data_IF_179459812522
#
_entry.id   IF_179459812522
#
_cell.length_a   1.000
_cell.length_b   1.000
_cell.length_c   1.000
_cell.angle_alpha   90.00
_cell.angle_beta   90.00
_cell.angle_gamma   90.00
#
_symmetry.space_group_name_H-M   'P 1'
#
loop_
_entity.id
_entity.type
_entity.pdbx_description
1 polymer ?
#
# COMPACT_ATOMS: atom_id res chain seq x y z
N UNK A 1 -5.26 -12.15 -6.25
CA UNK A 1 -4.26 -11.38 -6.34
C UNK A 1 -3.02 -11.87 -6.83
N UNK A 2 -2.30 -11.09 -7.34
CA UNK A 2 -0.64 -11.26 -7.89
C UNK A 2 -0.42 -11.28 -6.62
N UNK A 3 1.09 -12.30 -6.13
CA UNK A 3 1.97 -12.53 -5.04
C UNK A 3 3.55 -11.46 -5.39
N UNK A 4 3.52 -11.02 -4.97
CA UNK A 4 4.83 -10.23 -5.01
C UNK A 4 5.59 -10.10 -3.60
N UNK A 5 6.83 -10.06 -3.70
CA UNK A 5 7.66 -9.76 -2.39
C UNK A 5 8.73 -8.32 -2.56
N UNK A 6 8.74 -8.03 -1.18
CA UNK A 6 9.47 -6.44 -1.01
C UNK A 6 10.66 -6.93 0.04
N UNK A 7 11.65 -6.33 -0.49
CA UNK A 7 12.59 -6.48 0.86
C UNK A 7 13.11 -5.44 1.49
N UNK A 8 11.96 -4.11 1.96
CA UNK A 8 12.09 -3.54 2.50
C UNK A 8 11.82 -4.01 3.76
N UNK A 9 12.78 -3.23 5.01
CA UNK A 9 13.52 -3.76 6.21
C UNK A 9 12.09 -2.93 7.54
N UNK A 10 11.41 -1.62 6.43
CA UNK A 10 11.16 -0.61 7.45
C UNK A 10 10.03 0.17 6.22
N UNK A 11 8.97 0.74 6.37
CA UNK A 11 8.03 1.73 5.34
C UNK A 11 7.02 0.87 5.09
N UNK A 12 6.68 -0.06 5.97
CA UNK A 12 5.48 -1.50 5.75
C UNK A 12 4.31 -0.43 6.06
N UNK A 13 4.19 0.53 6.36
CA UNK A 13 2.84 1.25 5.85
C UNK A 13 2.54 1.94 4.81
N UNK A 14 3.52 2.66 4.46
CA UNK A 14 3.77 3.68 3.15
C UNK A 14 3.79 2.25 2.21
N UNK A 15 4.43 1.44 1.84
CA UNK A 15 4.26 -0.02 1.11
C UNK A 15 2.84 -0.53 0.83
N UNK A 16 2.24 -0.65 2.34
CA UNK A 16 0.95 -1.26 1.74
C UNK A 16 0.01 0.10 1.41
N UNK A 17 0.05 1.07 1.76
CA UNK A 17 -0.58 2.29 1.53
C UNK A 17 -0.33 3.08 -0.13
N UNK A 18 0.64 2.41 -0.40
CA UNK A 18 1.06 2.44 -1.93
C UNK A 18 -0.10 2.20 -3.07
N UNK A 19 -0.32 3.06 -4.07
CA UNK A 19 -1.45 2.59 -4.97
C UNK A 19 -0.60 1.72 -6.46
N UNK A 20 0.38 1.32 -5.96
CA UNK A 20 1.40 0.54 -7.11
C UNK A 20 0.56 -0.73 -6.76
N UNK A 21 0.58 -0.86 -5.38
CA UNK A 21 0.08 -2.80 -5.07
C UNK A 21 -1.13 -2.82 -5.35
N UNK A 22 -1.88 -2.03 -5.73
CA UNK A 22 -3.28 -2.72 -6.41
C UNK A 22 -3.63 -3.60 -6.96
N UNK A 23 -4.31 -4.62 -6.39
CA UNK A 23 -4.46 -5.82 -7.11
C UNK A 23 -3.36 -6.91 -6.57
N UNK A 24 -2.29 -6.53 -5.98
CA UNK A 24 -1.34 -7.60 -5.47
C UNK A 24 -1.17 -7.65 -4.02
N UNK A 25 -0.86 -8.96 -3.60
CA UNK A 25 -0.40 -9.60 -2.21
C UNK A 25 0.74 -9.59 -1.80
N UNK A 26 1.31 -8.41 -0.92
CA UNK A 26 2.63 -8.30 -0.64
C UNK A 26 3.29 -9.24 0.57
N UNK A 27 4.32 -9.93 0.14
CA UNK A 27 4.90 -10.73 1.03
C UNK A 27 6.29 -9.85 1.41
N UNK A 28 6.43 -9.46 2.69
CA UNK A 28 7.58 -9.07 3.55
C UNK A 28 8.27 -9.98 3.58
N UNK A 29 9.72 -9.59 3.18
CA UNK A 29 11.18 -9.97 3.38
C UNK A 29 11.30 -10.26 4.92
N UNK A 30 11.59 -8.87 5.46
CA UNK A 30 11.87 -8.75 6.94
C UNK A 30 11.25 -9.72 7.80
N UNK A 31 11.37 -10.36 8.17
CA UNK A 31 10.51 -11.00 9.36
C UNK A 31 9.47 -10.15 10.61
N UNK A 32 9.65 -9.20 10.84
CA UNK A 32 9.48 -8.31 11.96
C UNK A 32 8.33 -7.26 11.54
N UNK A 33 7.32 -7.62 10.69
CA UNK A 33 6.38 -6.32 10.54
C UNK A 33 5.43 -6.16 11.78
N UNK A 34 5.18 -4.73 11.51
CA UNK A 34 4.52 -4.07 12.62
C UNK A 34 5.25 -3.76 13.87
N UNK A 35 6.41 -3.56 13.59
CA UNK A 35 7.06 -3.49 15.20
C UNK A 35 7.04 -1.78 15.73
N UNK A 36 7.18 -1.02 14.61
CA UNK A 36 6.48 0.34 14.95
C UNK A 36 4.70 0.69 14.91
N UNK A 37 3.93 0.13 14.60
CA UNK A 37 2.75 0.23 14.82
C UNK A 37 2.32 0.85 13.16
N UNK A 38 1.60 1.89 13.53
CA UNK A 38 0.99 2.84 12.19
C UNK A 38 0.43 4.23 13.27
N UNK A 39 0.77 5.04 11.74
CA UNK A 39 -0.25 6.58 12.20
C UNK A 39 -0.62 7.21 11.04
N UNK A 40 -0.57 8.32 11.10
CA UNK A 40 -1.95 8.83 10.15
C UNK A 40 -0.83 9.45 9.15
N UNK A 41 0.39 9.72 9.39
CA UNK A 41 1.36 10.54 8.60
C UNK A 41 1.69 9.24 7.34
N UNK A 42 2.13 8.74 7.67
CA UNK A 42 2.94 7.36 6.83
C UNK A 42 2.07 6.89 5.67
N UNK A 43 0.78 7.66 5.27
CA UNK A 43 0.04 7.00 4.62
C UNK A 43 0.23 7.84 3.24
N UNK A 44 0.26 6.70 1.96
CA UNK A 44 1.03 6.91 0.79
C UNK A 44 -0.21 7.34 -0.60
N UNK A 45 -1.42 6.78 0.06
CA UNK A 45 -2.50 6.67 -1.13
C UNK A 45 -3.21 8.18 -1.10
N UNK A 46 -3.46 8.68 -2.39
CA UNK A 46 -4.55 9.69 -2.48
C UNK A 46 -5.99 9.43 -1.77
N UNK A 47 -6.98 10.11 -0.49
CA UNK A 47 -8.07 10.05 -0.65
C UNK A 47 -8.10 8.29 0.28
N UNK A 48 -9.00 8.20 0.84
CA UNK A 48 -9.13 6.94 2.04
C UNK A 48 -9.65 5.29 1.56
N UNK A 49 -9.99 5.20 0.67
CA UNK A 49 -10.65 3.68 -0.47
C UNK A 49 -9.75 2.65 0.01
N UNK A 50 -9.62 1.65 1.20
CA UNK A 50 -8.45 0.86 1.06
C UNK A 50 -8.38 0.03 -0.41
N UNK A 51 -9.55 0.07 -1.18
CA UNK A 51 -8.99 -0.41 -2.01
C UNK A 51 -8.27 -0.23 -3.14
N UNK A 52 -7.74 0.84 -3.42
CA UNK A 52 -6.66 1.39 -3.72
C UNK A 52 -5.63 1.23 -3.39
N UNK A 53 -4.98 0.24 -2.44
CA UNK A 53 -3.90 0.09 -2.15
C UNK A 53 -3.36 -1.92 -2.27
N UNK A 54 -2.93 -1.88 -1.40
CA UNK A 54 -2.81 -3.77 -1.57
C UNK A 54 -3.54 -4.58 -0.79
N UNK A 55 -3.82 -5.86 -1.77
CA UNK A 55 -5.60 -6.85 -1.38
C UNK A 55 -4.68 -7.64 -0.17
N UNK A 56 -3.67 -7.60 -0.02
CA UNK A 56 -3.16 -8.72 1.19
C UNK A 56 -2.05 -8.23 1.53
N UNK A 57 -1.38 -9.31 2.97
CA UNK A 57 -0.12 -9.34 3.65
C UNK A 57 -0.07 -10.47 3.58
N UNK A 58 1.64 -10.94 3.81
CA UNK A 58 1.97 -12.53 4.27
C UNK A 58 3.27 -12.15 4.81
N UNK A 59 3.28 -12.64 6.09
CA UNK A 59 3.95 -12.50 6.95
C UNK A 59 4.91 -13.54 7.44
N UNK A 60 6.26 -13.35 7.91
CA UNK A 60 6.89 -14.24 9.09
C UNK A 60 6.33 -14.64 10.24
N UNK A 61 6.32 -13.62 10.76
CA UNK A 61 6.31 -13.77 12.05
C UNK A 61 4.63 -12.91 12.58
N UNK A 62 3.98 -13.13 13.66
CA UNK A 62 2.87 -12.14 13.96
C UNK A 62 2.75 -11.03 14.55
N UNK A 63 2.40 -9.90 13.90
CA UNK A 63 2.54 -8.75 14.15
C UNK A 63 2.70 -8.61 16.02
N UNK A 64 3.55 -7.92 16.74
CA UNK A 64 3.96 -7.36 18.54
C UNK A 64 3.27 -6.59 18.34
N UNK A 65 3.03 -6.07 19.25
CA UNK A 65 2.87 -4.68 19.97
C UNK A 65 3.72 -3.43 19.75
N UNK A 66 2.98 -2.35 18.95
CA UNK A 66 3.91 -1.31 18.52
C UNK A 66 4.99 -0.54 19.33
N UNK A 67 6.34 -0.43 18.83
CA UNK A 67 6.83 -0.18 19.92
C UNK A 67 7.67 1.54 19.42
N UNK A 68 6.89 2.15 19.16
CA UNK A 68 7.34 3.57 18.93
C UNK A 68 6.70 4.73 18.69
N UNK A 69 7.31 6.10 19.27
CA UNK A 69 6.87 7.22 20.06
C UNK A 69 5.72 8.00 18.97
N UNK A 70 5.42 7.64 17.79
CA UNK A 70 4.54 7.89 16.94
C UNK A 70 3.52 6.96 16.50
N UNK A 71 3.51 5.88 17.25
CA UNK A 71 2.51 5.06 17.10
C UNK A 71 1.23 5.41 17.23
N UNK A 72 0.08 5.32 16.33
CA UNK A 72 -0.92 5.39 17.03
C UNK A 72 -2.29 4.48 17.42
N UNK A 73 -1.62 3.44 16.37
CA UNK A 73 -2.37 1.73 16.29
C UNK A 73 -1.27 1.10 16.76
N UNK A 74 -1.83 -0.58 16.51
CA UNK A 74 -1.07 -1.71 15.99
C UNK A 74 -1.43 -1.69 14.53
N UNK A 75 -0.57 -2.86 14.15
CA UNK A 75 -1.28 -3.16 12.85
C UNK A 75 -1.67 -4.02 12.16
N UNK A 76 -1.98 -4.89 13.40
CA UNK A 76 -3.33 -5.72 12.59
C UNK A 76 -4.87 -4.96 12.78
N UNK A 77 -5.19 -4.24 14.26
CA UNK A 77 -6.24 -3.28 14.13
C UNK A 77 -6.73 -2.77 12.63
N UNK A 78 -5.39 -1.59 12.36
CA UNK A 78 -5.47 -1.01 11.38
C UNK A 78 -5.80 -1.44 9.51
N UNK A 79 -5.35 -3.05 9.77
CA UNK A 79 -5.20 -3.45 8.44
C UNK A 79 -6.87 -4.25 8.74
N UNK A 80 -7.47 -4.49 9.74
CA UNK A 80 -8.84 -5.19 9.80
C UNK A 80 -9.75 -3.80 9.90
N UNK A 81 -9.48 -2.50 10.38
CA UNK A 81 -10.17 -1.31 9.92
C UNK A 81 -10.50 -1.09 8.42
N UNK A 82 -9.38 -1.40 7.81
CA UNK A 82 -9.21 -1.12 6.29
C UNK A 82 -9.77 -2.34 5.07
N UNK A 83 -10.15 -3.47 6.09
CA UNK A 83 -10.47 -4.71 5.27
C UNK A 83 -9.44 -4.88 4.71
N UNK A 84 -8.22 -5.12 4.82
CA UNK A 84 -6.94 -5.54 4.41
C UNK A 84 -6.83 -7.09 5.28
N UNK A 85 -6.78 -7.97 4.29
CA UNK A 85 -6.05 -9.21 4.90
C UNK A 85 -4.81 -9.66 4.88
N UNK A 86 -4.74 -10.54 6.11
CA UNK A 86 -3.09 -10.77 6.46
C UNK A 86 -2.70 -12.09 6.97
N UNK A 87 -1.74 -12.91 6.50
CA UNK A 87 -1.52 -13.98 6.70
C UNK A 87 -0.03 -14.32 7.42
N UNK A 88 0.12 -14.70 8.22
CA UNK A 88 1.72 -14.77 9.24
C UNK A 88 1.75 -16.22 9.64
N UNK A 89 2.33 -16.56 9.94
CA UNK A 89 3.45 -17.74 9.99
C UNK A 89 4.05 -18.84 8.88
N UNK A 90 3.96 -17.60 7.70
CA UNK A 90 5.06 -18.30 6.27
C UNK A 90 5.98 -18.34 6.96
N UNK A 91 7.17 -19.09 5.87
CA UNK A 91 8.14 -19.23 5.41
C UNK A 91 8.10 -17.90 3.95
N UNK A 92 8.43 -17.16 4.50
CA UNK A 92 8.44 -15.70 3.49
C UNK A 92 10.03 -15.59 2.76
N UNK A 93 10.92 -16.70 3.35
CA UNK A 93 12.05 -16.77 2.51
C UNK A 93 11.82 -17.95 1.13
N UNK A 94 11.70 -19.11 2.03
CA UNK A 94 10.79 -19.93 0.74
C UNK A 94 9.95 -19.27 -0.63
N UNK A 95 8.99 -18.93 0.04
CA UNK A 95 7.89 -17.94 -0.73
C UNK A 95 8.95 -17.05 -1.91
N UNK A 96 9.99 -16.41 -1.26
CA UNK A 96 10.43 -15.67 -2.03
C UNK A 96 11.40 -16.17 -2.50
N UNK A 97 12.08 -17.42 -2.67
CA UNK A 97 12.31 -18.50 -3.31
C UNK A 97 11.77 -19.04 -4.47
N UNK A 98 10.59 -19.06 -4.84
CA UNK A 98 9.29 -19.72 -5.19
C UNK A 98 9.43 -18.00 -6.18
N UNK A 99 8.74 -16.96 -5.73
CA UNK A 99 8.77 -16.30 -7.06
C UNK A 99 9.62 -15.65 -7.76
N UNK A 100 11.06 -15.53 -7.11
CA UNK A 100 12.68 -15.46 -7.94
C UNK A 100 12.20 -16.32 -9.15
N UNK A 101 12.21 -17.53 -8.61
CA UNK A 101 12.65 -18.55 -9.62
C UNK A 101 11.44 -19.14 -10.40
N UNK A 102 10.11 -18.98 -9.95
CA UNK A 102 8.96 -19.15 -10.93
C UNK A 102 8.21 -18.20 -11.67
N UNK A 103 8.48 -16.89 -11.15
CA UNK A 103 7.51 -16.02 -11.50
C UNK A 103 6.50 -15.42 -10.24
N UNK A 104 5.65 -14.57 -10.60
CA UNK A 104 4.73 -14.47 -9.23
C UNK A 104 3.95 -15.28 -9.42
N UNK A 105 3.05 -16.05 -8.61
CA UNK A 105 2.16 -16.79 -8.45
C UNK A 105 0.60 -15.79 -7.93
N UNK A 106 -0.61 -15.90 -8.89
CA UNK A 106 -1.84 -16.44 -8.31
C UNK A 106 -1.82 -16.45 -6.91
N UNK A 107 -2.55 -15.49 -6.27
CA UNK A 107 -3.16 -16.49 -4.67
C UNK A 107 -4.49 -16.09 -4.18
N UNK A 108 -4.66 -16.99 -3.13
CA UNK A 108 -6.21 -15.86 -2.46
C UNK A 108 -5.64 -16.18 -0.95
N UNK A 109 -6.19 -15.15 -0.09
CA UNK A 109 -6.05 -15.70 1.17
C UNK A 109 -7.64 -15.46 1.91
N UNK A 110 -7.92 -16.30 2.67
CA UNK A 110 -8.93 -16.37 3.09
C UNK A 110 -9.10 -16.34 4.79
N UNK A 111 -10.12 -16.14 5.36
CA UNK A 111 -10.35 -16.22 6.71
C UNK A 111 -11.68 -17.05 6.85
N UNK A 112 -11.93 -17.22 7.49
CA UNK A 112 -13.22 -18.47 7.54
C UNK A 112 -12.85 -18.97 9.77
N UNK A 113 -13.66 -18.34 10.36
CA UNK A 113 -13.43 -18.43 11.91
C UNK A 113 -13.87 -19.97 12.49
N UNK A 114 -14.69 -20.35 11.45
CA UNK A 114 -15.04 -21.86 11.82
C UNK A 114 -14.14 -23.06 11.41
N UNK A 115 -13.08 -22.70 10.48
CA UNK A 115 -11.80 -22.97 9.86
C UNK A 115 -12.32 -23.93 8.86
N UNK A 116 -13.74 -23.53 8.09
CA UNK A 116 -14.12 -24.23 6.74
C UNK A 116 -13.38 -23.71 5.68
N UNK A 117 -12.36 -24.50 4.76
CA UNK A 117 -11.88 -24.32 3.65
C UNK A 117 -12.28 -24.98 2.61
N UNK A 118 -12.95 -24.20 1.67
CA UNK A 118 -13.02 -25.01 0.49
C UNK A 118 -11.34 -25.07 -0.65
N UNK A 119 -10.89 -25.82 -0.41
CA UNK A 119 -9.42 -25.58 -1.46
C UNK A 119 -9.36 -26.06 -2.45
N UNK A 120 -10.47 -26.49 -2.87
CA UNK A 120 -10.41 -26.85 -4.57
C UNK A 120 -11.49 -25.39 -5.22
N UNK A 121 -12.56 -24.89 -4.67
CA UNK A 121 -12.87 -23.41 -5.07
C UNK A 121 -11.79 -22.40 -5.21
N UNK A 122 -11.29 -22.06 -3.84
CA UNK A 122 -10.13 -21.37 -3.70
C UNK A 122 -8.94 -21.18 -4.54
N UNK A 123 -8.80 -22.56 -4.92
CA UNK A 123 -7.32 -23.28 -6.22
C UNK A 123 -8.13 -22.64 -7.30
N UNK A 124 -8.74 -22.92 -7.55
CA UNK A 124 -9.62 -22.19 -8.93
C UNK A 124 -10.10 -21.16 -8.96
N UNK A 125 -10.17 -20.32 -8.06
CA UNK A 125 -10.22 -19.06 -7.92
C UNK A 125 -9.10 -18.68 -8.05
N UNK A 126 -8.17 -18.82 -7.62
CA UNK A 126 -6.55 -17.79 -8.06
C UNK A 126 -6.13 -18.44 -9.79
N UNK A 127 -6.46 -19.64 -9.86
CA UNK A 127 -6.17 -19.88 -11.49
C UNK A 127 -7.07 -18.73 -12.39
N UNK A 128 -8.31 -18.78 -12.18
CA UNK A 128 -8.98 -17.53 -12.80
C UNK A 128 -8.93 -16.38 -12.96
N UNK A 129 -8.03 -15.87 -12.02
CA UNK A 129 -7.53 -14.40 -11.55
C UNK A 129 -6.91 -14.35 -12.80
N UNK A 130 -7.54 -13.14 -13.88
CA UNK A 130 -7.07 -12.81 -15.32
C UNK A 130 -5.60 -12.50 -15.61
N UNK A 131 -4.83 -12.12 -13.95
CA UNK A 131 -3.45 -11.51 -13.82
C UNK A 131 -3.48 -9.59 -14.25
N UNK A 132 -2.55 -9.25 -14.16
CA UNK A 132 -2.71 -7.57 -14.12
C UNK A 132 -2.51 -6.81 -15.40
N UNK A 133 -2.06 -7.81 -16.60
CA UNK A 133 -1.44 -7.18 -17.73
C UNK A 133 -3.11 -7.11 -18.37
N UNK A 134 -3.14 -6.10 -19.06
CA UNK A 134 -4.32 -5.69 -19.50
C UNK A 134 -5.18 -4.92 -18.44
N UNK A 135 -4.88 -4.71 -17.65
CA UNK A 135 -5.67 -4.46 -16.25
C UNK A 135 -6.08 -2.63 -16.43
N UNK A 136 -6.20 -1.74 -16.23
CA UNK A 136 -6.07 -0.31 -16.09
C UNK A 136 -6.57 0.36 -14.86
N UNK A 137 -5.45 -0.36 -13.90
CA UNK A 137 -5.52 -0.20 -12.63
C UNK A 137 -5.45 1.63 -12.50
N UNK A 138 -4.44 2.62 -13.21
CA UNK A 138 -4.50 3.84 -13.08
C UNK A 138 -6.47 4.44 -13.09
N UNK A 139 -7.10 3.67 -13.89
CA UNK A 139 -8.65 4.54 -13.19
C UNK A 139 -8.71 4.33 -12.14
N UNK A 140 -9.00 3.17 -11.89
CA UNK A 140 -9.58 2.78 -10.14
C UNK A 140 -8.31 3.83 -9.12
N UNK A 141 -7.44 3.76 -9.25
CA UNK A 141 -6.04 4.42 -8.28
C UNK A 141 -6.39 5.61 -8.45
N UNK A 142 -6.92 6.64 -9.52
CA UNK A 142 -7.16 8.10 -9.68
C UNK A 142 -8.24 9.01 -8.55
N UNK A 143 -7.57 10.05 -8.73
CA UNK A 143 -9.12 10.83 -7.94
C UNK A 143 -9.84 11.57 -8.72
N UNK A 144 -10.70 11.41 -8.10
CA UNK A 144 -12.51 11.67 -9.00
C UNK A 144 -12.48 13.03 -9.33
N UNK A 145 -11.96 13.66 -8.78
CA UNK A 145 -12.31 15.84 -9.13
C UNK A 145 -10.78 15.69 -8.73
N UNK A 146 -10.45 17.18 -9.74
CA UNK A 146 -9.44 18.40 -9.49
C UNK A 146 -9.13 18.95 -8.47
N UNK A 147 -7.75 18.80 -8.02
CA UNK A 147 -8.04 19.82 -6.10
C UNK A 147 -6.05 20.06 -6.68
N UNK A 148 -5.85 21.03 -5.54
CA UNK A 148 -5.12 21.88 -4.98
C UNK A 148 -3.78 20.87 -4.17
N UNK A 149 -2.75 20.54 -4.24
CA UNK A 149 -2.35 20.00 -3.27
C UNK A 149 -0.91 20.83 -3.01
N UNK A 150 -0.79 21.11 -1.28
CA UNK A 150 -0.31 22.90 -0.65
C UNK A 150 0.31 22.11 0.91
N UNK A 151 0.67 20.29 0.82
CA UNK A 151 1.27 19.85 1.61
C UNK A 151 2.74 20.07 0.94
N UNK A 152 3.72 19.95 2.17
CA UNK A 152 5.31 20.15 1.99
C UNK A 152 5.57 18.31 2.46
N UNK A 153 7.45 18.16 2.41
CA UNK A 153 7.92 17.35 3.24
C UNK A 153 7.51 17.20 4.87
N UNK A 154 7.90 16.36 4.90
CA UNK A 154 7.85 15.88 6.57
C UNK A 154 9.06 16.03 7.36
N UNK A 155 8.50 17.08 8.21
CA UNK A 155 10.09 17.32 9.21
C UNK A 155 9.68 17.10 10.79
N UNK A 156 10.75 16.18 11.13
CA UNK A 156 10.98 16.31 12.87
C UNK A 156 11.28 17.49 13.43
N UNK A 157 10.61 18.44 14.40
CA UNK A 157 9.68 17.85 15.23
C UNK A 157 8.00 17.98 14.48
N UNK A 158 8.03 18.82 13.42
CA UNK A 158 7.22 20.12 13.83
C UNK A 158 5.84 19.08 12.04
N UNK A 159 6.19 18.21 12.07
CA UNK A 159 5.03 17.70 10.97
C UNK A 159 5.55 18.01 9.58
N UNK A 160 4.83 17.60 8.76
CA UNK A 160 4.35 18.36 7.43
C UNK A 160 4.48 19.84 7.30
N UNK A 161 5.31 20.16 6.38
CA UNK A 161 5.05 21.47 6.26
C UNK A 161 4.04 22.31 5.16
N UNK A 162 3.46 23.30 5.06
CA UNK A 162 3.28 24.56 4.02
C UNK A 162 3.78 25.47 3.45
N UNK A 163 4.45 25.06 2.66
CA UNK A 163 5.61 25.71 1.89
C UNK A 163 4.60 26.90 1.08
N UNK A 164 4.74 28.51 1.25
CA UNK A 164 4.23 29.37 0.10
C UNK A 164 4.25 28.83 -1.36
N UNK A 165 3.37 28.67 -2.13
CA UNK A 165 3.60 28.94 -3.48
C UNK A 165 4.04 29.72 -4.16
N UNK A 166 4.88 29.59 -5.00
CA UNK A 166 5.37 30.45 -5.87
C UNK A 166 4.31 30.62 -7.08
N UNK A 167 4.97 31.50 -8.25
CA UNK A 167 4.24 31.98 -9.37
C UNK A 167 4.46 30.80 -10.51
N UNK A 168 4.84 29.75 -10.39
CA UNK A 168 5.20 28.79 -11.08
C UNK A 168 4.03 27.17 -10.82
N UNK A 169 3.05 26.89 -11.74
CA UNK A 169 2.57 26.10 -11.59
C UNK A 169 2.65 24.35 -12.38
N UNK A 170 2.25 23.31 -11.72
CA UNK A 170 2.42 22.23 -12.48
C UNK A 170 1.20 21.22 -11.94
N UNK A 171 0.71 20.46 -13.67
CA UNK A 171 -0.42 20.24 -12.82
C UNK A 171 0.24 18.36 -12.92
N UNK A 172 -0.39 17.70 -12.25
CA UNK A 172 0.01 16.15 -12.11
C UNK A 172 -1.35 15.84 -12.19
N UNK A 173 -1.05 14.76 -13.17
CA UNK A 173 -2.10 13.75 -14.14
C UNK A 173 -2.19 12.40 -12.93
N UNK A 174 -3.11 12.17 -12.43
CA UNK A 174 -3.00 11.20 -11.12
C UNK A 174 -3.44 9.82 -11.85
N UNK A 175 -2.60 9.08 -12.14
CA UNK A 175 -2.71 7.49 -12.31
C UNK A 175 -2.50 6.87 -10.54
N UNK A 176 -2.44 7.36 -9.97
CA UNK A 176 -2.15 6.37 -8.46
C UNK A 176 -1.06 7.09 -7.91
N UNK A 177 -0.81 8.46 -7.84
CA UNK A 177 -0.13 9.12 -7.70
C UNK A 177 0.64 9.18 -6.09
N UNK A 178 1.05 8.97 -5.57
CA UNK A 178 1.78 8.80 -3.72
C UNK A 178 1.87 10.34 -3.48
N UNK A 179 1.23 10.48 -2.20
CA UNK A 179 1.44 11.87 -1.39
C UNK A 179 2.76 12.55 -1.40
N UNK A 180 4.21 11.28 -1.28
CA UNK A 180 5.27 11.88 -1.35
C UNK A 180 5.78 12.31 -2.21
N UNK A 181 5.21 12.31 -3.31
CA UNK A 181 6.17 12.79 -4.67
C UNK A 181 5.57 14.24 -4.80
N UNK A 182 3.78 14.71 -4.96
CA UNK A 182 3.60 15.89 -4.21
C UNK A 182 3.66 16.81 -2.84
N UNK A 183 4.54 16.45 -2.20
CA UNK A 183 5.10 16.49 -0.91
C UNK A 183 6.36 17.33 -1.20
N UNK A 184 6.86 16.65 -2.34
CA UNK A 184 8.27 16.74 -2.46
C UNK A 184 8.38 17.67 -3.58
N UNK A 185 7.42 17.80 -4.37
CA UNK A 185 6.96 19.46 -5.49
C UNK A 185 6.76 20.10 -4.82
N UNK A 186 5.62 19.81 -3.56
CA UNK A 186 5.01 21.46 -3.21
C UNK A 186 6.42 21.99 -2.33
N UNK A 187 7.42 21.38 -1.90
CA UNK A 187 8.45 21.88 -0.87
C UNK A 187 9.83 22.65 -1.81
N UNK A 188 9.46 22.64 -2.92
CA UNK A 188 9.90 23.37 -4.25
C UNK A 188 9.31 24.85 -4.70
N UNK A 189 8.30 24.88 -3.72
CA UNK A 189 7.72 26.60 -3.95
C UNK A 189 6.64 26.51 -5.32
N UNK A 190 6.33 25.22 -6.11
CA UNK A 190 5.31 25.53 -7.15
C UNK A 190 4.13 25.08 -6.44
N UNK A 191 2.95 26.03 -6.86
CA UNK A 191 1.84 25.53 -7.40
C UNK A 191 1.29 24.36 -7.82
N UNK A 192 0.59 23.14 -7.43
CA UNK A 192 0.18 21.71 -8.04
C UNK A 192 -0.91 22.00 -7.75
N UNK A 193 -1.78 21.50 -9.43
CA UNK A 193 -3.24 21.19 -9.19
C UNK A 193 -2.85 19.51 -9.79
N UNK A 194 -3.79 18.60 -8.68
CA UNK A 194 -3.74 17.06 -9.62
C UNK A 194 -5.13 17.28 -10.32
N UNK A 195 -5.07 16.37 -11.21
CA UNK A 195 -6.13 16.26 -12.33
C UNK A 195 -6.63 14.66 -12.29
N UNK A 196 -7.77 13.83 -12.44
CA UNK A 196 -8.01 12.33 -12.66
C UNK A 196 -7.18 11.77 -14.18
N UNK A 197 -6.61 10.87 -14.28
CA UNK A 197 -6.49 9.98 -15.17
C UNK A 197 -7.26 10.22 -16.52
N UNK A 198 -8.57 10.67 -16.88
CA UNK A 198 -9.51 10.62 -17.48
C UNK A 198 -9.12 12.54 -18.07
N UNK A 199 -8.62 13.28 -18.14
CA UNK A 199 -8.57 14.69 -18.33
C UNK A 199 -7.65 14.83 -19.97
#
# INVERSE_FOLDING_TARGET
GEVVFNTAMTGYQEILTDPSYMSQILAFTFPHIGNVGVNLEDVEQIGEAPERAARGVILRDVPTDPANWRATGGLDAWMTSRGVIGLAGVDTRALTQLIREKGAPHAVIAHDPDGKFDLEALTAQARDWKGLVGLDLAKDASTTQAFEWTEGAWEWPTGYAKPEAGDKSVVVVDYGVKRNILRALASTGVKITVVPAST
#
